data_IF_636355895337
#
_entry.id   IF_636355895337
#
_cell.length_a   1.000
_cell.length_b   1.000
_cell.length_c   1.000
_cell.angle_alpha   90.00
_cell.angle_beta   90.00
_cell.angle_gamma   90.00
#
_symmetry.space_group_name_H-M   'P 1'
#
loop_
_entity.id
_entity.type
_entity.pdbx_description
1 polymer ?
#
# COMPACT_ATOMS: atom_id res chain seq x y z
N UNK A 1 18.82 11.21 -22.41
CA UNK A 1 19.36 12.51 -22.80
C UNK A 1 19.18 13.17 -21.50
N UNK A 2 20.23 14.28 -21.00
CA UNK A 2 19.62 15.23 -20.00
C UNK A 2 18.15 15.73 -19.48
N UNK A 3 17.78 16.31 -20.97
CA UNK A 3 16.56 16.94 -21.32
C UNK A 3 15.69 15.77 -20.79
N UNK A 4 15.50 14.28 -21.43
CA UNK A 4 14.34 13.59 -20.98
C UNK A 4 14.83 12.83 -19.51
N UNK A 5 15.53 12.77 -18.85
CA UNK A 5 15.74 12.63 -17.93
C UNK A 5 15.48 13.77 -16.68
N UNK A 6 15.56 15.01 -17.27
CA UNK A 6 14.84 16.48 -16.62
C UNK A 6 13.70 16.66 -16.82
N UNK A 7 12.83 15.87 -18.27
CA UNK A 7 11.11 15.77 -17.89
C UNK A 7 10.52 14.94 -17.08
N UNK A 8 11.03 13.75 -17.03
CA UNK A 8 10.52 12.47 -16.40
C UNK A 8 10.37 13.02 -14.81
N UNK A 9 11.54 13.68 -14.20
CA UNK A 9 11.91 14.11 -13.10
C UNK A 9 11.03 15.14 -12.59
N UNK A 10 10.85 16.35 -13.22
CA UNK A 10 9.82 17.23 -13.43
C UNK A 10 8.27 17.13 -12.97
N UNK A 11 7.63 16.35 -13.92
CA UNK A 11 6.96 15.25 -14.72
C UNK A 11 6.51 14.59 -12.87
N UNK A 12 7.59 13.54 -12.43
CA UNK A 12 7.04 12.95 -11.15
C UNK A 12 6.81 13.90 -10.03
N UNK A 13 7.56 14.92 -10.00
CA UNK A 13 7.50 16.33 -8.70
C UNK A 13 6.29 16.67 -9.12
N UNK A 14 5.98 17.25 -9.99
CA UNK A 14 4.77 17.85 -10.28
C UNK A 14 3.41 16.89 -9.92
N UNK A 15 3.43 16.01 -10.36
CA UNK A 15 2.32 14.94 -10.26
C UNK A 15 2.37 14.62 -8.93
N UNK A 16 3.32 14.53 -7.83
CA UNK A 16 3.12 14.44 -7.02
C UNK A 16 2.77 15.34 -5.77
N UNK A 17 3.12 16.71 -6.33
CA UNK A 17 2.95 18.30 -5.84
C UNK A 17 1.08 17.98 -5.53
N UNK A 18 0.64 17.97 -7.15
CA UNK A 18 -0.91 17.77 -7.43
C UNK A 18 -1.43 17.02 -6.40
N UNK A 19 -1.16 16.07 -6.32
CA UNK A 19 -1.84 14.91 -5.57
C UNK A 19 -1.96 15.26 -4.41
N UNK A 20 -0.41 16.18 -3.64
CA UNK A 20 -0.70 16.44 -1.86
C UNK A 20 -1.60 18.05 -2.26
N UNK A 21 -1.53 18.57 -3.15
CA UNK A 21 -2.83 19.77 -3.16
C UNK A 21 -3.97 19.68 -3.41
N UNK A 22 -4.32 18.57 -4.06
CA UNK A 22 -5.66 18.02 -4.10
C UNK A 22 -6.07 16.73 -2.71
N UNK A 23 -5.20 16.29 -2.34
CA UNK A 23 -5.72 15.79 -0.86
C UNK A 23 -5.70 16.81 0.60
N UNK A 24 -5.08 18.10 -0.16
CA UNK A 24 -5.45 18.86 1.05
C UNK A 24 -6.68 19.94 1.14
N UNK A 25 -7.19 20.10 -0.31
CA UNK A 25 -8.40 20.71 -0.64
C UNK A 25 -9.80 19.52 0.21
N UNK A 26 -9.62 18.43 -0.69
CA UNK A 26 -9.84 17.44 -0.02
C UNK A 26 -10.77 17.10 1.63
N UNK A 27 -9.46 17.59 2.17
CA UNK A 27 -9.50 17.40 4.05
C UNK A 27 -10.17 19.04 4.25
N UNK A 28 -10.15 20.28 3.44
CA UNK A 28 -10.67 21.23 4.30
C UNK A 28 -11.83 21.43 3.48
N UNK A 29 -12.72 20.76 2.92
CA UNK A 29 -13.86 20.55 2.67
C UNK A 29 -15.21 20.03 2.86
N UNK A 30 -14.59 18.91 3.75
CA UNK A 30 -15.37 17.96 4.25
C UNK A 30 -16.00 18.26 5.83
N UNK A 31 -16.94 19.40 5.62
CA UNK A 31 -18.41 19.26 6.13
C UNK A 31 -19.32 18.44 5.39
N UNK A 32 -18.87 17.03 5.56
CA UNK A 32 -19.78 16.40 4.62
C UNK A 32 -20.19 15.15 5.66
N UNK A 33 -21.93 15.30 5.93
CA UNK A 33 -22.55 14.52 6.71
C UNK A 33 -22.25 13.23 6.09
N UNK A 34 -21.76 11.99 7.16
CA UNK A 34 -21.22 10.78 7.04
C UNK A 34 -22.13 10.08 7.18
N UNK A 35 -23.03 9.87 6.13
CA UNK A 35 -24.11 9.02 5.81
C UNK A 35 -24.38 8.72 3.95
N UNK A 36 -23.21 8.62 3.21
CA UNK A 36 -23.01 7.19 2.56
C UNK A 36 -22.01 6.57 2.37
N UNK A 37 -22.06 5.23 3.18
CA UNK A 37 -21.48 4.41 3.40
C UNK A 37 -20.57 3.62 2.24
N UNK A 38 -19.37 3.62 1.66
CA UNK A 38 -18.78 3.34 0.25
C UNK A 38 -18.36 1.40 1.07
N UNK A 39 -18.71 1.36 2.27
CA UNK A 39 -18.04 0.03 3.32
C UNK A 39 -19.38 -0.52 4.06
N UNK A 40 -19.87 0.27 3.84
CA UNK A 40 -21.05 -0.80 5.26
C UNK A 40 -21.80 -1.83 4.92
N UNK A 41 -22.41 -1.61 3.75
CA UNK A 41 -23.12 -3.49 3.23
C UNK A 41 -22.59 -4.28 3.47
N UNK A 42 -20.89 -4.63 3.90
CA UNK A 42 -20.24 -5.74 3.91
C UNK A 42 -20.27 -5.82 5.32
N UNK A 43 -20.35 -5.26 6.46
CA UNK A 43 -19.79 -5.62 7.91
C UNK A 43 -20.90 -5.44 8.61
N UNK A 44 -21.88 -5.40 8.21
CA UNK A 44 -23.28 -6.16 9.91
C UNK A 44 -23.15 -7.32 9.83
N UNK A 45 -22.25 -8.15 10.65
CA UNK A 45 -22.16 -9.38 11.05
C UNK A 45 -21.12 -10.18 11.68
N UNK A 46 -21.71 -10.08 13.55
CA UNK A 46 -21.35 -10.70 14.19
C UNK A 46 -20.02 -10.61 14.98
N UNK A 47 -20.24 -9.68 16.37
CA UNK A 47 -19.02 -9.77 17.25
C UNK A 47 -19.56 -10.71 18.33
N UNK A 48 -18.15 -10.88 19.20
CA UNK A 48 -18.26 -10.71 20.91
C UNK A 48 -16.82 -11.02 21.44
N UNK A 49 -16.47 -9.78 22.60
CA UNK A 49 -14.89 -10.32 22.90
C UNK A 49 -15.04 -11.13 24.35
N UNK A 50 -14.22 -11.67 24.56
CA UNK A 50 -13.20 -12.64 25.72
C UNK A 50 -11.58 -12.95 25.66
N UNK A 51 -11.21 -12.43 26.94
CA UNK A 51 -9.93 -12.59 26.98
C UNK A 51 -9.30 -13.86 27.34
N UNK A 52 -8.15 -13.76 26.75
CA UNK A 52 -7.34 -15.15 27.21
C UNK A 52 -5.84 -14.62 27.50
N UNK A 53 -4.86 -14.86 28.32
CA UNK A 53 -3.84 -14.61 28.71
C UNK A 53 -2.61 -15.54 28.47
N UNK A 54 -1.49 -15.35 27.36
CA UNK A 54 -0.71 -16.11 27.50
C UNK A 54 -0.49 -17.13 26.26
N UNK A 55 0.19 -16.38 24.75
CA UNK A 55 1.29 -17.28 24.18
C UNK A 55 2.33 -16.56 23.65
N UNK A 56 3.58 -16.34 24.26
CA UNK A 56 4.87 -16.03 23.43
C UNK A 56 5.16 -15.07 22.92
N UNK A 57 5.66 -13.99 22.90
CA UNK A 57 6.19 -12.74 22.37
C UNK A 57 7.03 -13.12 21.63
N UNK A 58 7.02 -14.05 20.40
CA UNK A 58 8.22 -14.31 19.30
C UNK A 58 7.72 -12.76 18.70
N UNK A 59 9.39 -12.34 18.45
CA UNK A 59 9.42 -11.27 17.80
C UNK A 59 9.98 -11.30 16.72
N UNK A 60 8.52 -12.01 15.19
CA UNK A 60 8.88 -12.77 14.32
C UNK A 60 8.42 -10.91 13.45
N UNK A 61 9.75 -10.68 12.80
CA UNK A 61 10.06 -9.80 11.94
C UNK A 61 9.29 -9.63 10.82
N UNK A 62 7.83 -10.12 10.58
CA UNK A 62 6.83 -10.07 9.70
C UNK A 62 5.93 -10.70 10.24
N UNK A 63 5.22 -9.57 10.86
CA UNK A 63 4.04 -9.11 11.35
C UNK A 63 3.01 -8.80 10.15
N UNK A 64 2.72 -9.77 9.27
CA UNK A 64 2.35 -9.41 8.09
C UNK A 64 1.40 -11.15 7.62
N UNK A 65 1.81 -12.25 8.20
CA UNK A 65 1.97 -13.51 7.73
C UNK A 65 0.22 -14.39 7.91
N UNK A 66 -0.08 -13.67 9.22
CA UNK A 66 -1.23 -14.58 10.07
C UNK A 66 -2.08 -13.99 10.96
N UNK A 67 -2.49 -12.68 10.57
CA UNK A 67 -3.30 -12.19 11.72
C UNK A 67 -4.52 -11.11 10.85
N UNK A 68 -4.54 -11.77 9.75
CA UNK A 68 -5.66 -10.72 8.90
C UNK A 68 -6.53 -11.65 8.39
N UNK A 69 -7.81 -11.44 8.37
CA UNK A 69 -8.77 -12.11 7.78
C UNK A 69 -8.30 -12.73 6.01
N UNK A 70 -8.48 -14.09 5.48
CA UNK A 70 -8.21 -14.74 4.39
C UNK A 70 -9.30 -14.22 3.28
N UNK A 71 -10.21 -14.11 3.55
CA UNK A 71 -11.37 -13.55 1.84
C UNK A 71 -10.74 -12.51 1.18
N UNK A 72 -9.72 -11.68 1.58
CA UNK A 72 -9.12 -10.73 0.52
C UNK A 72 -7.95 -10.46 0.22
N UNK A 73 -6.56 -11.70 1.08
CA UNK A 73 -5.66 -11.47 0.29
C UNK A 73 -4.88 -12.41 -0.88
N UNK A 74 -4.76 -11.62 -1.93
CA UNK A 74 -4.34 -12.50 -3.02
C UNK A 74 -2.69 -12.95 -2.84
N UNK A 75 -2.76 -14.10 -2.15
CA UNK A 75 -0.91 -14.82 -1.94
C UNK A 75 -0.39 -15.08 -3.15
N UNK A 76 -0.84 -15.00 -4.35
CA UNK A 76 -0.77 -14.65 -5.66
C UNK A 76 0.47 -13.68 -5.68
N UNK A 77 -0.65 -12.78 -5.74
CA UNK A 77 -0.08 -11.12 -6.01
C UNK A 77 1.07 -11.21 -4.92
N UNK A 78 1.33 -11.39 -3.77
CA UNK A 78 2.53 -11.51 -2.97
C UNK A 78 3.45 -11.89 -3.30
N UNK A 79 3.28 -13.03 -3.90
CA UNK A 79 4.25 -14.52 -4.03
C UNK A 79 4.78 -13.75 -5.42
N UNK A 80 4.11 -13.49 -6.33
CA UNK A 80 4.24 -13.29 -7.68
C UNK A 80 5.04 -11.51 -7.74
N UNK A 81 4.44 -10.90 -6.78
CA UNK A 81 5.05 -9.11 -6.74
C UNK A 81 6.90 -9.63 -5.95
N UNK A 82 7.21 -10.64 -4.76
CA UNK A 82 8.75 -11.03 -4.53
C UNK A 82 9.01 -11.60 -5.58
N UNK A 83 8.25 -12.60 -6.07
CA UNK A 83 9.35 -13.25 -7.10
C UNK A 83 9.76 -12.38 -8.22
N UNK A 84 9.18 -11.40 -8.92
CA UNK A 84 9.68 -10.70 -9.89
C UNK A 84 10.21 -9.03 -9.46
N UNK A 85 10.24 -9.00 -8.14
CA UNK A 85 10.64 -7.61 -7.68
C UNK A 85 12.49 -7.74 -7.72
N UNK A 86 12.87 -9.00 -6.69
CA UNK A 86 13.78 -9.35 -6.91
C UNK A 86 15.05 -9.14 -8.16
N UNK A 87 14.71 -10.05 -9.44
CA UNK A 87 14.86 -10.39 -10.84
C UNK A 87 14.94 -8.29 -11.26
N UNK A 88 13.77 -8.36 -11.31
CA UNK A 88 13.68 -6.86 -12.08
C UNK A 88 14.77 -5.63 -11.53
N UNK A 89 14.99 -5.98 -10.15
CA UNK A 89 16.03 -4.61 -9.32
C UNK A 89 17.31 -5.50 -10.18
N UNK A 90 17.69 -6.64 -9.40
CA UNK A 90 19.12 -6.56 -10.10
C UNK A 90 18.97 -6.66 -11.65
N UNK A 91 17.87 -6.61 -12.56
CA UNK A 91 18.25 -6.35 -13.75
C UNK A 91 18.60 -4.59 -13.73
N UNK A 92 17.38 -4.06 -13.73
CA UNK A 92 17.58 -2.34 -13.49
C UNK A 92 18.81 -2.00 -12.91
N UNK A 93 19.90 -2.42 -12.02
CA UNK A 93 20.96 -2.37 -11.46
C UNK A 93 22.11 -2.40 -12.32
N UNK A 94 22.12 -3.94 -13.25
CA UNK A 94 22.28 -4.29 -13.80
C UNK A 94 22.82 -3.24 -15.07
N UNK A 95 21.54 -3.14 -15.57
CA UNK A 95 21.25 -2.14 -16.89
C UNK A 95 21.82 -0.43 -16.52
N UNK A 96 22.03 -0.47 -15.48
CA UNK A 96 22.41 1.26 -14.86
C UNK A 96 24.06 0.98 -15.42
N UNK A 97 24.49 -0.28 -14.64
CA UNK A 97 26.05 -0.61 -14.83
C UNK A 97 26.52 -0.76 -16.08
N UNK A 98 25.83 -1.53 -16.85
CA UNK A 98 25.90 -1.81 -18.41
C UNK A 98 25.79 -1.30 -19.32
N UNK A 99 24.96 0.14 -19.28
CA UNK A 99 24.45 0.92 -19.84
C UNK A 99 25.44 2.52 -19.69
#
# INVERSE_FOLDING_TARGET
>A
TMGESAVLAAAAVGVTSLIFLHRRTDSAGQEIPYDRTVWSLSSRGVGRPGPEPGSTRERTWLAAGRSLAPEHRSVVFEVLSRLIFHPILILSVYLLFCA
#
